data_IF_651939546253
#
_entry.id   IF_651939546253
#
_cell.length_a   1.000
_cell.length_b   1.000
_cell.length_c   1.000
_cell.angle_alpha   90.00
_cell.angle_beta   90.00
_cell.angle_gamma   90.00
#
_symmetry.space_group_name_H-M   'P 1'
#
loop_
_entity.id
_entity.type
_entity.pdbx_description
1 polymer ?
#
# COMPACT_ATOMS: atom_id res chain seq x y z
N UNK A 1 37.86 -20.70 -30.26
CA UNK A 1 37.32 -19.03 -30.35
C UNK A 1 36.04 -19.07 -30.30
N UNK A 2 35.34 -17.74 -30.28
CA UNK A 2 34.27 -17.19 -30.14
C UNK A 2 33.88 -16.78 -31.20
N UNK A 3 32.39 -16.65 -31.70
CA UNK A 3 32.09 -16.41 -32.79
C UNK A 3 32.00 -14.59 -33.34
N UNK A 4 32.50 -14.10 -34.05
CA UNK A 4 33.33 -13.14 -34.16
C UNK A 4 31.59 -12.24 -34.55
N UNK A 5 30.68 -12.97 -35.35
CA UNK A 5 29.40 -12.09 -35.08
C UNK A 5 28.39 -11.61 -33.85
N UNK A 6 28.64 -13.10 -33.31
CA UNK A 6 28.17 -12.90 -31.93
C UNK A 6 29.11 -12.32 -30.60
N UNK A 7 29.91 -11.98 -31.59
CA UNK A 7 30.79 -10.69 -30.37
C UNK A 7 30.61 -8.93 -30.69
N UNK A 8 30.14 -9.38 -31.94
CA UNK A 8 30.18 -7.93 -32.47
C UNK A 8 28.56 -7.33 -31.93
N UNK A 9 27.36 -8.60 -32.14
CA UNK A 9 26.16 -8.47 -31.65
C UNK A 9 26.23 -7.97 -29.94
N UNK A 10 27.14 -8.42 -29.34
CA UNK A 10 27.16 -7.99 -28.08
C UNK A 10 27.51 -7.11 -27.35
N UNK A 11 28.59 -6.44 -28.07
CA UNK A 11 29.55 -5.20 -27.98
C UNK A 11 28.10 -3.83 -28.74
N UNK A 12 27.60 -3.73 -29.65
CA UNK A 12 26.43 -3.32 -30.33
C UNK A 12 24.98 -3.29 -28.77
N UNK A 13 24.89 -4.26 -28.36
CA UNK A 13 24.08 -4.70 -26.87
C UNK A 13 24.14 -3.99 -26.14
N UNK A 14 25.73 -3.48 -25.31
CA UNK A 14 26.16 -2.85 -24.23
C UNK A 14 26.35 -1.46 -24.89
N UNK A 15 26.88 -1.15 -25.78
CA UNK A 15 26.50 0.43 -26.40
C UNK A 15 25.16 0.70 -26.79
N UNK A 16 24.20 0.16 -26.80
CA UNK A 16 23.20 0.61 -26.90
C UNK A 16 22.57 0.70 -25.35
N UNK A 17 22.84 -0.33 -24.58
CA UNK A 17 22.44 -0.15 -23.02
C UNK A 17 23.03 1.10 -22.26
N UNK A 18 23.83 1.53 -23.04
CA UNK A 18 24.28 2.88 -22.52
C UNK A 18 24.13 4.10 -23.15
N UNK A 19 23.73 3.92 -24.61
CA UNK A 19 23.31 4.95 -25.07
C UNK A 19 21.66 5.41 -24.67
N UNK A 20 21.01 4.04 -24.36
CA UNK A 20 19.85 4.28 -24.59
C UNK A 20 18.53 4.29 -22.97
N UNK A 21 19.71 3.74 -21.89
CA UNK A 21 18.88 2.94 -20.41
C UNK A 21 19.92 4.01 -19.38
N UNK A 22 19.11 4.87 -18.52
CA UNK A 22 19.98 5.28 -17.27
C UNK A 22 20.28 5.13 -16.02
N UNK A 23 20.38 4.15 -16.58
CA UNK A 23 20.74 3.12 -14.94
C UNK A 23 21.64 1.54 -15.68
N UNK A 24 22.25 1.33 -14.46
CA UNK A 24 23.75 -0.04 -15.43
C UNK A 24 22.81 -1.68 -15.12
N UNK A 25 22.03 -1.71 -16.07
CA UNK A 25 21.82 -3.28 -15.99
C UNK A 25 22.82 -3.83 -15.99
N UNK A 26 22.55 -5.31 -15.37
CA UNK A 26 23.64 -6.33 -14.61
C UNK A 26 24.09 -6.98 -15.90
N UNK A 27 25.43 -6.53 -15.52
CA UNK A 27 26.33 -7.89 -16.52
C UNK A 27 25.92 -9.29 -16.68
N UNK A 28 25.89 -10.00 -15.82
CA UNK A 28 25.37 -11.38 -15.54
C UNK A 28 23.41 -11.70 -15.89
N UNK A 29 22.56 -10.50 -15.82
CA UNK A 29 21.81 -10.54 -16.84
C UNK A 29 21.26 -11.57 -18.30
N UNK A 30 20.48 -11.83 -18.16
CA UNK A 30 19.88 -13.02 -19.44
C UNK A 30 20.30 -11.94 -20.56
N UNK A 31 20.85 -12.49 -21.74
CA UNK A 31 20.82 -11.78 -23.35
C UNK A 31 19.31 -11.04 -23.49
N UNK A 32 18.23 -11.82 -23.07
CA UNK A 32 16.71 -11.74 -23.81
C UNK A 32 16.45 -10.04 -22.68
N UNK A 33 16.73 -10.32 -21.35
CA UNK A 33 16.57 -8.98 -21.08
C UNK A 33 16.79 -7.97 -21.04
N UNK A 34 18.50 -7.90 -21.60
CA UNK A 34 18.78 -6.82 -22.14
C UNK A 34 18.39 -6.15 -23.24
N UNK A 35 18.01 -7.23 -24.65
CA UNK A 35 17.73 -6.83 -25.70
C UNK A 35 15.80 -6.38 -25.66
N UNK A 36 15.42 -6.52 -24.95
CA UNK A 36 14.35 -6.21 -24.47
C UNK A 36 14.16 -4.98 -23.60
N UNK A 37 15.15 -4.59 -22.54
CA UNK A 37 15.27 -3.05 -21.87
C UNK A 37 15.77 -2.37 -23.11
N UNK A 38 16.65 -2.36 -23.74
CA UNK A 38 17.22 -1.62 -24.70
C UNK A 38 16.20 -1.38 -25.59
N UNK A 39 15.28 -2.51 -26.19
CA UNK A 39 14.09 -2.28 -27.25
C UNK A 39 13.08 -1.20 -26.74
N UNK A 40 12.56 -1.34 -25.12
CA UNK A 40 11.79 -0.81 -24.56
C UNK A 40 11.55 0.67 -24.40
N UNK A 41 13.47 1.06 -24.45
CA UNK A 41 13.68 2.45 -24.38
C UNK A 41 14.33 3.07 -25.13
N UNK A 42 14.57 2.70 -26.58
CA UNK A 42 14.73 3.21 -28.01
C UNK A 42 13.21 2.70 -29.19
N UNK A 43 12.31 2.13 -28.20
CA UNK A 43 10.69 2.66 -28.37
C UNK A 43 10.14 3.83 -27.66
N UNK A 44 10.78 3.78 -26.73
CA UNK A 44 10.14 4.90 -25.82
C UNK A 44 10.46 6.54 -26.60
N UNK A 45 12.37 6.86 -26.58
CA UNK A 45 12.92 7.77 -27.20
C UNK A 45 12.50 8.23 -28.64
N UNK A 46 12.82 7.41 -29.41
CA UNK A 46 11.87 7.05 -31.19
C UNK A 46 10.50 7.83 -31.15
N UNK A 47 9.46 7.70 -29.72
CA UNK A 47 8.65 8.40 -29.95
C UNK A 47 8.08 9.23 -28.94
N UNK A 48 9.66 9.73 -28.75
CA UNK A 48 9.52 11.43 -27.45
C UNK A 48 8.76 11.33 -26.42
N UNK A 49 9.15 9.65 -25.79
CA UNK A 49 8.54 9.22 -24.53
C UNK A 49 9.61 9.09 -23.57
N UNK A 50 8.94 9.85 -22.23
CA UNK A 50 9.67 9.12 -21.00
C UNK A 50 9.12 7.77 -20.57
N UNK A 51 9.53 7.23 -20.14
CA UNK A 51 8.92 5.69 -19.81
C UNK A 51 7.97 5.91 -18.30
N UNK A 52 8.55 6.67 -17.79
CA UNK A 52 8.07 6.79 -16.34
C UNK A 52 6.88 7.89 -15.95
N UNK A 53 7.08 8.63 -16.81
CA UNK A 53 6.17 9.74 -17.39
C UNK A 53 4.82 9.11 -17.68
N UNK A 54 5.00 8.25 -18.87
CA UNK A 54 3.99 7.30 -19.75
C UNK A 54 3.25 6.48 -18.62
N UNK A 55 4.36 5.86 -17.83
CA UNK A 55 4.01 4.56 -16.52
C UNK A 55 2.86 5.03 -15.60
N UNK A 56 3.43 6.32 -15.31
CA UNK A 56 2.80 6.86 -14.51
C UNK A 56 2.37 8.65 -14.37
N UNK A 57 0.97 8.68 -15.67
CA UNK A 57 0.87 10.02 -15.33
C UNK A 57 0.24 10.66 -14.53
N UNK A 58 0.10 12.35 -15.02
CA UNK A 58 -0.35 12.59 -14.01
C UNK A 58 -1.41 13.94 -14.95
N UNK A 59 -0.97 14.46 -15.82
CA UNK A 59 -2.13 15.41 -16.60
C UNK A 59 -3.21 14.52 -17.14
N UNK A 60 -4.54 14.60 -17.29
CA UNK A 60 -5.37 13.91 -18.09
C UNK A 60 -6.12 12.79 -16.79
N UNK A 61 -5.30 12.66 -15.87
CA UNK A 61 -5.83 11.63 -14.87
C UNK A 61 -6.90 11.65 -14.19
N UNK A 62 -7.93 10.82 -13.54
CA UNK A 62 -9.02 11.75 -12.77
C UNK A 62 -8.11 10.77 -11.46
N UNK A 63 -8.74 11.90 -10.48
CA UNK A 63 -8.50 11.64 -8.82
C UNK A 63 -9.12 10.86 -8.53
N UNK A 64 -9.53 10.63 -6.97
CA UNK A 64 -10.38 10.06 -5.76
C UNK A 64 -10.91 11.15 -5.33
N UNK A 65 -10.40 12.38 -5.29
CA UNK A 65 -11.15 13.34 -4.62
C UNK A 65 -11.12 15.02 -5.41
N UNK A 66 -12.57 16.03 -5.09
CA UNK A 66 -11.81 17.08 -6.02
C UNK A 66 -10.88 18.07 -5.55
N UNK A 67 -9.73 18.63 -6.32
CA UNK A 67 -8.88 19.14 -6.10
C UNK A 67 -9.28 20.27 -5.71
N UNK A 68 -10.27 21.06 -5.62
CA UNK A 68 -10.87 22.60 -5.23
C UNK A 68 -11.19 22.44 -3.88
N UNK A 69 -11.78 21.12 -3.43
CA UNK A 69 -11.95 20.53 -1.85
C UNK A 69 -10.90 20.28 -1.19
N UNK A 70 -10.03 20.07 -1.60
CA UNK A 70 -8.81 20.29 -0.49
C UNK A 70 -7.55 20.79 -1.30
N UNK A 71 -7.41 21.91 -1.54
CA UNK A 71 -6.63 22.37 -2.11
C UNK A 71 -4.76 21.75 -1.65
N UNK A 72 -4.50 22.03 -0.49
CA UNK A 72 -3.61 21.72 0.10
C UNK A 72 -2.65 19.95 -0.17
N UNK A 73 -3.79 19.09 0.10
CA UNK A 73 -3.83 17.88 0.10
C UNK A 73 -3.61 17.66 -1.40
N UNK A 74 -4.15 18.12 -2.49
CA UNK A 74 -3.86 18.31 -4.12
C UNK A 74 -2.57 18.47 -4.38
N UNK A 75 -1.79 19.50 -3.75
CA UNK A 75 -0.89 19.98 -3.91
C UNK A 75 0.78 19.14 -2.90
N UNK A 76 0.38 18.47 -2.10
CA UNK A 76 1.10 16.61 -1.59
C UNK A 76 0.82 16.22 -2.38
N UNK A 77 -0.10 15.54 -2.76
CA UNK A 77 -0.40 14.50 -3.55
C UNK A 77 0.48 15.06 -5.17
N UNK A 78 0.33 16.24 -5.63
CA UNK A 78 0.94 16.31 -6.40
C UNK A 78 2.89 16.18 -6.28
N UNK A 79 3.34 17.22 -5.52
CA UNK A 79 4.51 17.12 -5.08
C UNK A 79 5.67 15.45 -4.89
N UNK A 80 4.22 14.93 -3.92
CA UNK A 80 4.20 13.44 -4.15
C UNK A 80 4.91 12.61 -5.04
N UNK A 81 3.54 12.95 -6.17
CA UNK A 81 3.61 12.05 -7.68
C UNK A 81 4.63 12.59 -7.95
N UNK A 82 5.12 13.88 -8.91
CA UNK A 82 5.68 14.18 -9.39
C UNK A 82 7.62 13.70 -9.09
N UNK A 83 8.03 13.90 -7.46
CA UNK A 83 8.93 13.12 -6.59
C UNK A 83 9.26 11.74 -6.79
N UNK A 84 8.38 11.20 -6.80
CA UNK A 84 8.05 9.44 -6.81
C UNK A 84 8.05 8.77 -7.97
N UNK A 85 7.43 9.47 -9.09
CA UNK A 85 7.56 8.34 -10.56
C UNK A 85 8.54 7.60 -10.82
N UNK A 86 9.82 8.61 -10.91
CA UNK A 86 10.95 7.31 -11.63
C UNK A 86 11.34 6.21 -10.29
N UNK A 87 11.03 6.59 -8.98
CA UNK A 87 10.99 5.16 -8.18
C UNK A 87 10.21 4.12 -8.25
N UNK A 88 8.81 4.83 -8.58
CA UNK A 88 7.45 4.01 -9.13
C UNK A 88 8.01 2.68 -10.48
N UNK A 89 8.47 3.45 -11.31
CA UNK A 89 8.76 2.88 -12.18
C UNK A 89 10.35 1.92 -12.33
N UNK A 90 10.83 2.33 -11.65
CA UNK A 90 12.13 1.37 -11.56
C UNK A 90 12.08 0.09 -10.95
N UNK A 91 11.34 0.69 -9.41
CA UNK A 91 10.50 -0.57 -8.90
C UNK A 91 9.90 -1.88 -9.43
N UNK A 92 8.78 -0.85 -10.19
CA UNK A 92 7.53 -1.82 -11.12
C UNK A 92 8.49 -2.40 -12.16
N UNK A 93 8.99 -2.34 -13.17
CA UNK A 93 9.61 -2.71 -13.97
C UNK A 93 10.66 -3.67 -13.33
N UNK A 94 10.88 -3.49 -12.59
CA UNK A 94 12.35 -4.12 -11.43
C UNK A 94 13.36 -5.25 -12.01
N UNK A 95 14.00 -4.04 -13.30
CA UNK A 95 15.39 -4.87 -14.07
C UNK A 95 16.69 -4.95 -13.22
N UNK A 96 17.13 -6.05 -13.53
CA UNK A 96 18.66 -6.72 -12.44
C UNK A 96 19.63 -5.63 -13.05
N UNK A 97 20.18 -4.83 -11.84
CA UNK A 97 21.04 -3.99 -11.66
C UNK A 97 22.25 -4.49 -11.10
N UNK A 98 23.13 -3.44 -12.02
CA UNK A 98 24.92 -3.76 -11.92
C UNK A 98 25.56 -3.58 -10.23
N UNK A 99 26.17 -4.17 -9.65
CA UNK A 99 26.91 -3.81 -8.54
C UNK A 99 25.85 -3.39 -7.56
N UNK A 100 26.65 -3.21 -6.08
CA UNK A 100 25.86 -2.86 -4.93
C UNK A 100 25.72 -1.09 -4.84
N UNK A 101 26.02 -0.58 -5.48
CA UNK A 101 25.58 1.20 -5.41
C UNK A 101 24.42 1.54 -6.24
N UNK A 102 24.02 0.68 -7.86
CA UNK A 102 22.77 1.04 -8.35
C UNK A 102 21.63 0.31 -7.69
N UNK A 103 21.72 -0.60 -7.16
CA UNK A 103 20.86 -1.65 -5.96
C UNK A 103 20.54 -0.24 -4.97
N UNK A 104 21.40 -0.22 -4.51
CA UNK A 104 21.06 0.34 -2.91
C UNK A 104 20.63 2.01 -3.55
N UNK A 105 21.17 2.72 -4.46
CA UNK A 105 20.84 3.77 -5.15
C UNK A 105 18.79 3.29 -5.13
N UNK A 106 18.48 2.49 -6.28
CA UNK A 106 17.16 2.32 -6.43
C UNK A 106 16.05 1.79 -5.26
N UNK A 107 16.96 0.99 -4.24
CA UNK A 107 16.49 1.05 -2.65
C UNK A 107 16.40 2.39 -1.99
N UNK A 108 17.24 3.36 -1.93
CA UNK A 108 17.23 4.69 -1.35
C UNK A 108 15.59 5.30 -2.44
N UNK A 109 15.93 5.34 -3.21
CA UNK A 109 14.72 6.24 -4.07
C UNK A 109 12.90 5.38 -3.91
N UNK A 110 13.10 3.83 -3.55
CA UNK A 110 12.06 3.56 -3.20
C UNK A 110 11.51 4.02 -1.81
N UNK A 111 12.53 3.26 -1.03
CA UNK A 111 12.52 4.22 0.49
C UNK A 111 12.22 5.67 0.69
N UNK A 112 12.39 6.76 0.17
CA UNK A 112 11.82 7.64 -0.30
C UNK A 112 10.16 8.00 -0.97
N UNK A 113 10.50 7.54 -2.15
CA UNK A 113 8.93 7.30 -2.34
C UNK A 113 7.81 6.34 -1.82
N UNK A 114 8.33 5.98 -0.67
CA UNK A 114 7.35 5.08 0.27
C UNK A 114 7.32 6.20 1.35
N UNK A 115 8.46 6.98 1.81
CA UNK A 115 7.94 8.26 3.12
C UNK A 115 7.24 8.66 2.62
N UNK A 116 7.01 9.27 1.49
CA UNK A 116 5.87 10.49 0.75
C UNK A 116 4.92 9.86 0.54
N UNK A 117 4.42 8.46 0.40
CA UNK A 117 3.19 8.06 0.14
C UNK A 117 2.44 7.96 1.49
N UNK A 118 3.83 7.84 2.60
CA UNK A 118 2.78 7.58 3.82
C UNK A 118 2.99 8.92 4.50
N UNK A 119 3.49 10.03 4.46
CA UNK A 119 3.30 11.31 4.36
C UNK A 119 2.04 12.00 3.56
N UNK A 120 1.61 11.32 2.69
CA UNK A 120 0.29 12.09 1.65
C UNK A 120 -0.72 11.37 2.21
N UNK A 121 -0.96 10.19 2.66
CA UNK A 121 -1.47 9.06 3.20
C UNK A 121 -2.33 9.98 4.76
N UNK A 122 -1.06 9.98 5.58
CA UNK A 122 -0.90 10.80 7.03
C UNK A 122 -2.07 11.85 6.78
N UNK A 123 -1.75 12.67 5.59
CA UNK A 123 -2.29 14.30 5.33
C UNK A 123 -4.35 13.63 5.11
N UNK A 124 -4.15 12.71 3.60
CA UNK A 124 -5.80 12.38 3.82
C UNK A 124 -6.47 11.92 5.13
N UNK A 125 -5.84 11.35 5.61
CA UNK A 125 -6.54 10.64 7.29
C UNK A 125 -6.77 11.87 8.03
N UNK A 126 -5.50 13.08 8.59
CA UNK A 126 -5.77 14.03 9.03
C UNK A 126 -7.22 15.13 8.72
N UNK A 127 -7.14 15.29 7.05
CA UNK A 127 -8.23 15.59 6.84
C UNK A 127 -9.67 15.48 6.61
N UNK A 128 -9.70 13.98 6.07
CA UNK A 128 -11.01 13.43 5.74
C UNK A 128 -11.46 12.41 7.09
N UNK A 129 -10.42 11.85 7.78
CA UNK A 129 -10.20 10.64 8.76
C UNK A 129 -10.28 9.36 7.80
N UNK A 130 -10.48 8.26 8.65
CA UNK A 130 -9.70 7.07 8.11
C UNK A 130 -10.78 6.38 7.13
N UNK A 131 -12.14 6.23 7.30
CA UNK A 131 -13.06 5.95 6.53
C UNK A 131 -13.88 7.10 5.61
N UNK A 132 -13.55 8.26 5.62
CA UNK A 132 -13.64 9.34 5.15
C UNK A 132 -12.50 9.33 3.90
N UNK A 133 -11.40 8.69 4.17
CA UNK A 133 -10.18 8.13 3.34
C UNK A 133 -10.80 7.22 2.15
N UNK A 134 -10.88 6.18 3.13
CA UNK A 134 -11.36 4.63 2.66
C UNK A 134 -12.33 4.96 1.35
N UNK A 135 -13.31 5.80 1.56
CA UNK A 135 -14.57 6.17 0.97
C UNK A 135 -14.33 6.78 -0.27
N UNK A 136 -13.08 7.69 -0.35
CA UNK A 136 -12.69 8.46 -1.55
C UNK A 136 -12.18 7.44 -2.37
N UNK A 137 -11.26 6.81 -1.54
CA UNK A 137 -9.91 5.43 -2.37
C UNK A 137 -11.01 4.75 -3.36
N UNK A 138 -11.80 4.06 -2.97
CA UNK A 138 -12.87 3.24 -3.23
C UNK A 138 -13.67 3.19 -4.17
N UNK A 139 -14.47 4.25 -3.52
CA UNK A 139 -15.78 4.93 -4.43
C UNK A 139 -15.64 5.40 -5.60
N UNK A 140 -14.88 6.40 -5.97
CA UNK A 140 -14.10 6.65 -7.21
C UNK A 140 -13.62 5.96 -8.31
N UNK A 141 -14.03 4.55 -8.38
CA UNK A 141 -12.91 3.52 -9.09
C UNK A 141 -12.17 3.70 -9.89
N UNK A 142 -11.27 5.37 -9.66
CA UNK A 142 -10.02 5.39 -10.12
C UNK A 142 -9.13 5.10 -9.29
N UNK A 143 -7.69 3.94 -9.40
CA UNK A 143 -6.74 4.04 -9.01
C UNK A 143 -5.58 4.21 -9.41
N UNK A 144 -5.73 4.65 -10.42
CA UNK A 144 -4.38 5.42 -11.21
C UNK A 144 -3.44 6.63 -10.79
N UNK A 145 -3.76 7.63 -10.10
CA UNK A 145 -3.26 8.34 -9.36
C UNK A 145 -3.12 7.81 -7.50
N UNK A 146 -2.37 6.54 -7.65
CA UNK A 146 -1.99 6.55 -5.92
C UNK A 146 -0.96 5.16 -6.12
N UNK A 147 0.65 4.76 -5.71
CA UNK A 147 1.61 3.81 -6.23
C UNK A 147 1.19 2.93 -5.07
N UNK A 148 0.79 1.43 -5.66
CA UNK A 148 0.26 0.28 -4.69
C UNK A 148 1.57 -0.41 -5.19
N UNK A 149 2.67 -0.01 -5.61
CA UNK A 149 3.88 -0.30 -5.54
C UNK A 149 4.61 -0.49 -4.38
N UNK A 150 5.68 -0.59 -4.52
CA UNK A 150 6.86 -0.59 -3.42
C UNK A 150 7.04 -1.76 -2.18
N UNK A 151 5.88 -2.99 -2.80
CA UNK A 151 5.91 -4.29 -2.09
C UNK A 151 8.02 -4.59 -2.07
N UNK A 152 7.91 -5.75 -0.93
CA UNK A 152 9.84 -6.32 -1.21
C UNK A 152 9.87 -7.04 -1.99
N UNK A 153 11.50 -7.19 -2.36
CA UNK A 153 11.89 -8.39 -3.33
C UNK A 153 12.03 -9.44 -2.67
N UNK A 154 11.50 -10.28 -3.46
CA UNK A 154 11.21 -11.82 -3.41
C UNK A 154 12.51 -12.44 -2.29
N UNK A 155 13.77 -12.01 -2.56
CA UNK A 155 15.28 -11.99 -1.96
C UNK A 155 15.39 -11.51 -0.56
N UNK A 156 14.31 -10.79 -0.22
CA UNK A 156 14.31 -9.71 1.11
C UNK A 156 13.51 -10.73 1.73
N UNK A 157 14.30 -11.65 3.13
CA UNK A 157 13.24 -12.44 4.09
C UNK A 157 12.73 -11.91 5.06
N UNK A 158 12.14 -11.23 5.41
CA UNK A 158 11.58 -11.30 6.41
C UNK A 158 10.02 -12.51 6.60
N UNK A 159 10.65 -13.13 7.37
CA UNK A 159 9.40 -14.45 7.82
C UNK A 159 7.82 -14.14 8.59
N UNK A 160 8.23 -12.65 8.73
CA UNK A 160 6.60 -12.12 9.16
C UNK A 160 5.90 -11.20 8.13
N UNK A 161 6.88 -11.00 6.93
CA UNK A 161 6.03 -10.27 6.08
C UNK A 161 5.53 -11.24 4.78
N UNK A 162 3.95 -11.59 5.14
CA UNK A 162 2.71 -12.27 4.29
C UNK A 162 2.60 -11.82 3.07
N UNK A 163 2.81 -10.43 3.19
CA UNK A 163 2.60 -9.36 1.43
C UNK A 163 2.66 -10.00 -0.02
N UNK A 164 2.43 -9.22 -1.05
CA UNK A 164 3.15 -9.30 -2.60
C UNK A 164 4.68 -9.06 -2.41
N UNK A 165 5.04 -9.71 -2.98
CA UNK A 165 6.41 -9.58 -3.60
C UNK A 165 7.10 -9.56 -4.78
N UNK A 166 7.46 -8.36 -5.18
CA UNK A 166 7.96 -8.22 -6.94
C UNK A 166 9.13 -8.94 -6.59
N UNK A 167 9.42 -9.76 -8.29
CA UNK A 167 10.20 -10.35 -9.18
C UNK A 167 10.69 -9.57 -10.14
N UNK A 168 12.32 -9.60 -9.90
CA UNK A 168 13.19 -9.06 -11.30
C UNK A 168 12.59 -9.82 -12.68
N UNK A 169 13.42 -9.10 -13.43
CA UNK A 169 12.51 -9.41 -14.75
C UNK A 169 13.65 -10.73 -15.62
N UNK A 170 15.03 -11.41 -14.78
CA UNK A 170 15.78 -12.22 -14.88
C UNK A 170 14.26 -13.41 -14.32
N UNK A 171 14.34 -13.37 -13.09
CA UNK A 171 13.37 -14.33 -12.71
C UNK A 171 12.04 -14.63 -13.20
N UNK A 172 11.66 -13.82 -13.68
CA UNK A 172 10.55 -13.44 -14.42
C UNK A 172 10.54 -14.16 -15.76
N UNK A 173 11.18 -14.16 -16.44
CA UNK A 173 11.82 -14.61 -17.89
C UNK A 173 12.23 -16.40 -17.42
N UNK A 174 13.12 -16.34 -16.70
CA UNK A 174 13.47 -18.46 -15.85
C UNK A 174 11.93 -18.63 -15.67
N UNK A 175 10.74 -18.03 -15.17
CA UNK A 175 10.01 -18.52 -14.86
C UNK A 175 8.62 -18.55 -16.13
N UNK A 176 8.96 -19.34 -17.60
CA UNK A 176 8.38 -19.10 -18.47
C UNK A 176 7.99 -17.66 -18.95
N UNK A 177 8.90 -16.96 -19.02
CA UNK A 177 8.60 -16.00 -19.87
C UNK A 177 7.10 -15.16 -20.04
N UNK A 178 5.99 -15.60 -19.55
CA UNK A 178 4.43 -14.31 -19.76
C UNK A 178 4.65 -13.80 -18.58
N UNK A 179 5.56 -13.64 -17.06
CA UNK A 179 4.71 -12.62 -16.46
C UNK A 179 6.10 -11.59 -17.30
N UNK A 180 7.31 -12.13 -17.67
CA UNK A 180 8.33 -10.89 -18.35
C UNK A 180 7.67 -10.49 -19.32
N UNK A 181 6.76 -10.92 -20.26
CA UNK A 181 6.22 -10.59 -21.19
C UNK A 181 5.21 -9.48 -21.08
N UNK A 182 4.63 -9.76 -20.23
CA UNK A 182 3.28 -9.26 -19.21
C UNK A 182 3.88 -7.43 -18.43
N UNK A 183 5.22 -7.73 -18.18
CA UNK A 183 5.74 -6.68 -16.87
C UNK A 183 6.21 -5.75 -18.53
N UNK A 184 6.63 -6.32 -19.56
CA UNK A 184 7.00 -5.15 -20.73
C UNK A 184 6.24 -4.78 -21.12
N UNK A 185 4.85 -5.04 -21.52
CA UNK A 185 3.56 -4.45 -21.85
C UNK A 185 2.87 -3.38 -21.04
N UNK A 186 3.01 -3.65 -19.58
CA UNK A 186 2.59 -2.97 -18.71
C UNK A 186 3.43 -1.74 -18.52
N UNK A 187 4.38 -1.88 -18.51
CA UNK A 187 5.30 -0.46 -18.62
C UNK A 187 5.48 0.37 -19.46
N UNK A 188 4.60 0.53 -20.77
CA UNK A 188 4.12 0.85 -21.99
C UNK A 188 2.65 1.56 -21.05
N UNK A 189 2.10 1.19 -20.52
CA UNK A 189 0.57 1.44 -19.86
C UNK A 189 0.32 2.09 -18.89
N UNK A 190 -0.07 3.33 -18.68
CA UNK A 190 -0.81 3.88 -17.13
C UNK A 190 -1.24 3.24 -15.93
N UNK A 191 -0.47 3.09 -15.25
CA UNK A 191 -0.52 2.21 -14.21
C UNK A 191 -0.72 0.87 -13.83
N UNK A 192 0.05 0.44 -15.42
CA UNK A 192 -0.37 -1.48 -15.13
C UNK A 192 1.08 -1.92 -14.37
N UNK A 193 1.93 -1.18 -14.10
CA UNK A 193 3.22 -1.53 -13.71
C UNK A 193 2.42 -2.04 -12.32
N UNK A 194 1.14 -1.39 -11.26
CA UNK A 194 0.81 -1.61 -9.93
C UNK A 194 0.05 -3.13 -9.96
N UNK A 195 0.13 -3.77 -11.39
CA UNK A 195 -0.93 -5.12 -11.54
C UNK A 195 -0.91 -6.06 -10.17
N UNK A 196 0.56 -6.18 -10.21
CA UNK A 196 1.17 -7.24 -8.64
C UNK A 196 1.22 -6.39 -7.36
N UNK A 197 0.99 -5.06 -7.32
CA UNK A 197 0.84 -3.99 -6.20
C UNK A 197 -0.40 -4.51 -4.80
N UNK A 198 -0.41 -3.84 -4.25
CA UNK A 198 -1.68 -3.96 -2.71
C UNK A 198 -2.60 -3.71 -3.42
N UNK A 199 -3.82 -4.42 -2.72
CA UNK A 199 -5.08 -4.56 -3.28
C UNK A 199 -5.67 -3.49 -2.87
N UNK A 200 -5.48 -2.96 -1.69
CA UNK A 200 -6.42 -1.99 -0.70
C UNK A 200 -5.40 -1.07 0.13
N UNK A 201 -5.90 -0.24 0.45
CA UNK A 201 -5.01 0.85 1.89
C UNK A 201 -4.89 0.25 3.07
N UNK A 202 -6.00 -0.36 3.63
CA UNK A 202 -5.84 -1.09 4.54
C UNK A 202 -4.43 -2.16 5.25
N UNK A 203 -4.57 -2.72 4.00
CA UNK A 203 -3.75 -4.27 3.62
C UNK A 203 -2.76 -3.49 3.53
N UNK A 204 -2.37 -2.34 2.10
CA UNK A 204 -0.56 -1.55 2.20
C UNK A 204 -0.12 -1.55 3.53
N UNK A 205 -1.40 -0.81 4.41
CA UNK A 205 -0.38 0.20 5.22
C UNK A 205 -0.20 -1.25 6.73
N UNK A 206 -1.02 -2.33 7.00
CA UNK A 206 -0.94 -2.91 8.14
C UNK A 206 0.35 -4.03 7.24
N UNK A 207 0.40 -4.71 5.97
CA UNK A 207 1.69 -5.03 5.00
C UNK A 207 2.28 -4.66 5.36
N UNK A 208 2.78 -3.12 5.30
CA UNK A 208 3.92 -2.29 5.20
C UNK A 208 4.59 -1.72 6.80
N UNK A 209 3.54 -2.30 8.10
CA UNK A 209 3.85 -2.22 9.26
C UNK A 209 3.51 -0.38 9.89
N UNK A 210 3.00 0.29 8.41
CA UNK A 210 3.01 1.93 8.49
C UNK A 210 1.56 2.57 9.49
N UNK A 211 0.87 1.20 10.54
CA UNK A 211 -0.16 1.27 11.38
C UNK A 211 0.32 1.26 12.69
N UNK A 212 1.95 0.71 13.08
CA UNK A 212 2.34 0.10 13.96
C UNK A 212 3.15 0.97 14.69
N UNK A 213 1.86 1.85 15.95
CA UNK A 213 2.66 3.37 16.57
C UNK A 213 3.83 3.05 17.04
N UNK A 214 4.58 1.97 17.62
CA UNK A 214 5.54 1.73 18.24
C UNK A 214 6.51 0.96 17.34
N UNK A 215 6.74 1.28 15.73
CA UNK A 215 7.80 0.42 15.17
C UNK A 215 9.24 0.86 15.47
N UNK A 216 9.55 0.05 16.10
CA UNK A 216 10.63 0.31 17.30
C UNK A 216 12.04 -0.66 16.57
N UNK A 217 12.02 -1.09 15.24
CA UNK A 217 12.87 -1.96 14.70
C UNK A 217 13.14 -1.66 13.08
N UNK A 218 14.37 -1.16 12.80
CA UNK A 218 15.51 -1.15 11.94
C UNK A 218 14.32 -0.27 10.66
N UNK A 219 13.52 0.66 11.14
CA UNK A 219 12.81 1.86 9.89
C UNK A 219 12.73 2.96 10.72
N UNK A 220 13.25 4.10 9.66
CA UNK A 220 12.95 5.40 9.55
C UNK A 220 11.62 5.84 10.13
N UNK A 221 11.24 6.77 11.08
CA UNK A 221 9.73 7.32 11.71
C UNK A 221 9.10 7.53 10.25
N UNK A 222 9.44 8.21 9.49
CA UNK A 222 8.90 8.36 8.21
C UNK A 222 8.38 7.38 7.45
N UNK A 223 8.60 6.21 7.68
CA UNK A 223 7.95 5.17 6.92
C UNK A 223 6.44 4.58 7.63
N UNK A 224 5.93 5.56 9.17
CA UNK A 224 4.98 5.10 9.97
C UNK A 224 4.31 6.28 9.45
N UNK A 225 2.63 6.12 9.38
CA UNK A 225 1.50 6.83 9.71
C UNK A 225 2.37 8.68 10.88
N UNK A 226 1.59 9.29 10.67
CA UNK A 226 1.85 10.29 11.24
C UNK A 226 1.06 10.24 13.04
N UNK A 227 1.44 10.59 13.98
CA UNK A 227 0.27 10.06 15.17
C UNK A 227 -0.81 10.98 15.13
N UNK A 228 -1.26 11.93 14.52
CA UNK A 228 -2.81 12.54 14.44
C UNK A 228 -2.96 11.55 13.24
N UNK A 229 -2.95 11.27 12.21
CA UNK A 229 -3.25 10.03 11.29
C UNK A 229 -3.79 8.93 12.17
N UNK A 230 -2.67 8.74 12.84
CA UNK A 230 -3.09 7.10 13.40
C UNK A 230 -4.10 7.15 14.30
N UNK A 231 -4.60 8.58 15.24
CA UNK A 231 -5.16 8.98 16.27
C UNK A 231 -6.66 9.01 15.32
N UNK A 232 -6.75 9.45 14.25
CA UNK A 232 -8.30 9.55 13.45
C UNK A 232 -8.20 8.27 12.90
N UNK A 233 -6.88 7.06 12.74
CA UNK A 233 -7.22 5.53 12.29
C UNK A 233 -8.36 5.23 14.00
N UNK A 234 -7.73 5.21 14.71
CA UNK A 234 -8.12 4.75 16.25
C UNK A 234 -9.45 4.92 16.54
N UNK A 235 -9.67 6.70 16.40
CA UNK A 235 -10.84 6.90 16.71
C UNK A 235 -12.35 6.35 15.61
N UNK A 236 -11.92 6.26 14.28
CA UNK A 236 -12.71 5.62 13.35
C UNK A 236 -12.59 4.35 13.78
N UNK A 237 -12.01 3.17 13.80
CA UNK A 237 -12.06 1.97 13.97
C UNK A 237 -12.37 1.30 14.90
N UNK A 238 -12.81 2.39 16.42
CA UNK A 238 -12.95 2.20 17.63
C UNK A 238 -14.61 2.68 17.44
N UNK A 239 -14.97 2.91 16.61
CA UNK A 239 -16.83 3.81 16.36
C UNK A 239 -17.50 2.46 16.36
N UNK A 240 -19.04 2.71 16.62
CA UNK A 240 -19.75 1.61 15.88
C UNK A 240 -20.12 2.26 14.88
N UNK A 241 -19.32 2.55 13.98
CA UNK A 241 -20.12 2.61 12.84
C UNK A 241 -19.74 1.42 11.67
N UNK A 242 -20.96 1.20 10.83
CA UNK A 242 -21.20 -0.12 9.80
C UNK A 242 -20.43 0.46 8.66
N UNK A 243 -19.35 -0.12 8.67
CA UNK A 243 -18.46 -0.03 7.50
C UNK A 243 -18.08 -1.16 6.66
N UNK A 244 -17.56 -1.49 5.31
CA UNK A 244 -17.12 -3.01 4.71
C UNK A 244 -16.00 -3.33 6.00
N UNK A 245 -16.19 -4.45 5.79
CA UNK A 245 -15.40 -5.32 6.72
C UNK A 245 -13.50 -5.13 7.07
N UNK A 246 -13.18 -5.08 5.63
CA UNK A 246 -11.95 -4.85 5.06
C UNK A 246 -11.40 -3.63 5.47
N UNK A 247 -11.91 -2.41 5.88
CA UNK A 247 -12.09 -0.96 6.22
C UNK A 247 -11.59 -1.19 7.76
N UNK A 248 -11.50 -2.31 8.34
CA UNK A 248 -10.85 -2.03 9.54
C UNK A 248 -9.76 -3.14 9.86
N UNK A 249 -8.78 -3.17 10.44
CA UNK A 249 -7.89 -4.44 10.46
C UNK A 249 -8.65 -5.67 12.17
N UNK A 250 -7.46 -6.44 12.00
CA UNK A 250 -7.74 -7.18 13.71
C UNK A 250 -7.79 -6.78 14.41
N UNK A 251 -8.46 -5.59 15.26
CA UNK A 251 -8.12 -4.99 16.14
C UNK A 251 -7.72 -5.93 17.69
N UNK A 252 -7.89 -7.56 17.66
CA UNK A 252 -7.13 -8.14 18.89
C UNK A 252 -6.12 -8.60 18.40
N UNK A 253 -5.40 -8.74 17.26
CA UNK A 253 -3.53 -9.30 16.64
C UNK A 253 -2.85 -7.83 16.08
N UNK A 254 -1.56 -8.18 16.06
CA UNK A 254 -1.02 -7.28 15.18
C UNK A 254 -0.52 -5.99 15.35
N UNK A 255 -0.35 -5.46 14.73
CA UNK A 255 -0.34 -4.09 14.46
C UNK A 255 -1.16 -3.22 14.28
N UNK A 256 -2.76 -3.83 14.68
CA UNK A 256 -4.15 -3.14 15.01
C UNK A 256 -4.25 -3.12 16.38
N UNK A 257 -3.86 -4.40 16.88
CA UNK A 257 -3.84 -4.48 18.37
C UNK A 257 -2.73 -3.27 19.14
N UNK A 258 -1.07 -3.52 18.51
CA UNK A 258 -0.80 -2.44 19.06
C UNK A 258 -1.02 -0.83 18.86
N UNK A 259 -2.11 -0.52 17.62
CA UNK A 259 -2.22 1.02 17.82
C UNK A 259 -3.13 0.89 18.27
N UNK A 260 -4.38 -0.11 19.16
CA UNK A 260 -5.15 0.12 20.03
C UNK A 260 -4.43 0.23 22.10
N UNK A 261 -3.87 -0.12 21.95
CA UNK A 261 -2.46 -0.66 23.26
C UNK A 261 -1.94 0.90 23.20
N UNK A 262 -1.29 1.52 22.69
CA UNK A 262 -0.42 2.89 22.42
C UNK A 262 -1.33 3.67 23.22
N UNK A 263 -1.11 4.32 24.33
CA UNK A 263 -1.64 4.92 25.63
C UNK A 263 -1.31 6.42 24.87
N UNK A 264 -0.12 6.87 24.13
CA UNK A 264 0.14 8.06 23.18
C UNK A 264 -0.84 8.79 22.41
N UNK A 265 -1.32 7.82 21.60
CA UNK A 265 -2.50 7.75 20.44
C UNK A 265 -3.57 7.73 21.17
N UNK A 266 -3.84 6.61 22.60
CA UNK A 266 -5.45 6.44 22.83
C UNK A 266 -5.66 7.99 23.10
N UNK A 267 -4.81 8.74 23.82
CA UNK A 267 -4.42 9.96 24.38
C UNK A 267 -4.67 11.19 23.44
N UNK A 268 -4.32 11.04 22.24
CA UNK A 268 -4.22 12.01 21.44
C UNK A 268 -5.65 12.07 20.61
N UNK A 269 -6.13 11.10 20.34
CA UNK A 269 -7.14 10.59 20.04
C UNK A 269 -8.69 11.08 20.87
N UNK A 270 -8.37 10.85 22.22
CA UNK A 270 -9.58 11.27 23.02
C UNK A 270 -9.51 13.55 23.05
N UNK A 271 -8.05 13.97 22.62
CA UNK A 271 -8.13 15.39 22.01
C UNK A 271 -8.64 16.18 20.90
N UNK A 272 -8.04 15.03 19.91
CA UNK A 272 -9.21 15.25 18.25
C UNK A 272 -10.39 15.09 18.82
N UNK A 273 -10.86 13.87 19.03
CA UNK A 273 -12.23 13.70 19.05
C UNK A 273 -12.98 14.91 19.83
N UNK A 274 -13.00 15.93 20.79
CA UNK A 274 -13.14 16.73 21.57
C UNK A 274 -12.82 18.19 20.45
N UNK A 275 -11.42 18.15 19.61
CA UNK A 275 -11.16 19.19 18.65
C UNK A 275 -12.58 19.24 17.67
N UNK A 276 -13.01 17.74 16.99
CA UNK A 276 -13.63 17.52 16.00
C UNK A 276 -15.09 18.26 16.21
N UNK A 277 -15.45 17.44 17.09
CA UNK A 277 -16.74 17.91 18.17
C UNK A 277 -16.87 19.03 18.51
N UNK A 278 -16.25 20.10 18.83
CA UNK A 278 -16.14 21.36 19.31
C UNK A 278 -15.88 22.03 17.80
N UNK A 279 -15.52 21.77 16.17
CA UNK A 279 -15.26 22.39 14.91
C UNK A 279 -13.92 23.51 14.99
N UNK A 280 -13.11 22.98 15.79
CA UNK A 280 -11.64 23.31 16.25
C UNK A 280 -10.72 22.27 15.98
N UNK A 281 -10.67 21.47 15.66
CA UNK A 281 -9.63 20.51 14.35
C UNK A 281 -9.00 21.43 13.41
N UNK A 282 -7.72 21.82 14.00
CA UNK A 282 -7.07 22.61 12.23
C UNK A 282 -6.35 21.44 11.53
N UNK A 283 -7.13 21.28 10.33
CA UNK A 283 -5.91 20.57 9.37
C UNK A 283 -5.12 20.98 8.82
N UNK A 284 -4.73 19.79 8.56
CA UNK A 284 -2.89 20.18 7.90
C UNK A 284 -3.11 20.87 6.92
N UNK A 285 -2.14 21.75 6.86
CA UNK A 285 -1.43 22.62 5.98
C UNK A 285 -0.08 22.49 5.05
N UNK A 286 0.59 22.75 4.43
CA UNK A 286 1.25 22.85 3.12
C UNK A 286 2.05 23.82 2.42
N UNK A 287 3.39 24.20 2.63
CA UNK A 287 4.24 25.23 2.08
C UNK A 287 3.16 25.43 0.50
N UNK A 288 2.97 26.89 0.14
CA UNK A 288 2.55 27.50 -0.52
C UNK A 288 3.07 26.83 -2.37
N UNK A 289 2.40 26.57 -3.08
CA UNK A 289 2.88 26.16 -4.86
C UNK A 289 4.02 27.07 -5.14
N UNK A 290 4.90 26.87 -5.15
CA UNK A 290 5.82 27.74 -6.17
C UNK A 290 5.80 27.29 -7.68
N UNK A 291 5.44 28.36 -8.81
CA UNK A 291 5.30 28.11 -10.12
C UNK A 291 6.73 27.59 -10.54
N UNK A 292 8.21 28.16 -9.74
CA UNK A 292 9.43 27.11 -10.41
C UNK A 292 9.40 25.60 -10.18
N UNK A 293 8.72 25.15 -9.47
CA UNK A 293 8.37 23.84 -9.18
C UNK A 293 8.01 22.66 -10.73
N UNK A 294 7.26 23.69 -11.51
CA UNK A 294 6.66 22.90 -12.45
C UNK A 294 7.33 23.36 -13.66
N UNK A 295 8.51 24.03 -13.14
CA UNK A 295 9.38 24.51 -14.38
C UNK A 295 10.83 23.52 -14.95
N UNK A 296 10.53 22.52 -13.80
CA UNK A 296 11.83 21.32 -13.80
C UNK A 296 11.48 20.52 -14.89
N UNK A 297 12.52 20.09 -15.45
CA UNK A 297 12.53 19.08 -16.65
C UNK A 297 11.55 17.43 -15.82
N UNK A 298 10.81 17.33 -16.83
CA UNK A 298 10.33 15.91 -16.78
C UNK A 298 9.35 16.32 -15.41
N UNK A 299 9.02 17.03 -15.33
CA UNK A 299 7.56 17.61 -14.17
C UNK A 299 6.39 17.70 -15.25
N UNK A 300 5.42 17.31 -14.57
CA UNK A 300 4.24 17.75 -15.00
C UNK A 300 3.32 19.19 -14.71
N UNK A 301 2.93 20.05 -14.94
CA UNK A 301 2.46 21.30 -14.02
C UNK A 301 1.73 21.27 -13.36
N UNK A 302 1.24 21.66 -12.35
CA UNK A 302 0.36 21.47 -11.11
C UNK A 302 -0.83 22.02 -11.83
N UNK A 303 -0.66 23.41 -12.38
CA UNK A 303 -1.97 23.99 -12.93
C UNK A 303 -1.71 24.09 -14.57
N UNK A 304 -2.70 24.28 -15.43
CA UNK A 304 -2.99 24.82 -16.95
C UNK A 304 -2.58 26.14 -17.20
N UNK A 305 -2.52 26.42 -18.04
CA UNK A 305 -2.26 28.42 -18.47
C UNK A 305 -3.43 28.86 -18.29
N UNK A 306 -4.54 28.42 -17.69
CA UNK A 306 -6.06 28.69 -18.04
C UNK A 306 -6.35 28.84 -16.15
N UNK A 307 -5.34 28.31 -15.36
CA UNK A 307 -5.06 28.27 -13.85
C UNK A 307 -6.05 27.15 -13.29
N UNK A 308 -6.65 26.28 -14.32
CA UNK A 308 -7.16 24.95 -13.94
C UNK A 308 -6.33 23.67 -13.10
N UNK A 309 -6.83 22.68 -12.94
CA UNK A 309 -5.63 21.85 -12.35
C UNK A 309 -5.47 20.98 -13.66
N UNK A 310 -4.15 20.27 -13.79
CA UNK A 310 -3.99 19.02 -14.53
C UNK A 310 -4.29 17.93 -14.65
N UNK A 311 -4.53 17.30 -13.70
CA UNK A 311 -5.31 16.22 -13.01
C UNK A 311 -6.71 16.78 -13.12
N UNK A 312 -7.46 15.50 -13.41
CA UNK A 312 -8.99 15.81 -13.46
C UNK A 312 -9.56 15.62 -11.79
N UNK A 313 -10.57 16.15 -11.99
CA UNK A 313 -11.77 16.06 -10.91
C UNK A 313 -12.54 14.15 -10.96
N UNK A 314 -12.71 13.65 -10.00
CA UNK A 314 -13.25 12.28 -9.75
C UNK A 314 -14.40 12.12 -11.12
N UNK A 315 -14.02 10.97 -11.92
CA UNK A 315 -15.27 10.61 -13.06
C UNK A 315 -16.03 10.24 -12.60
N UNK A 316 -16.29 9.60 -11.24
CA UNK A 316 -17.78 9.37 -10.58
C UNK A 316 -17.71 10.24 -9.35
N UNK A 317 -18.76 10.58 -9.37
CA UNK A 317 -18.82 11.64 -7.88
C UNK A 317 -18.83 10.68 -6.66
N UNK A 318 -17.79 10.86 -6.09
CA UNK A 318 -18.04 10.05 -4.61
C UNK A 318 -18.81 11.24 -4.08
N UNK A 319 -19.99 10.89 -3.18
CA UNK A 319 -20.70 11.10 -2.05
C UNK A 319 -20.02 11.44 -1.07
N UNK A 320 -20.24 12.76 -0.50
CA UNK A 320 -19.58 13.09 0.87
C UNK A 320 -19.84 11.88 2.20
N UNK A 321 -18.79 11.61 2.48
CA UNK A 321 -18.33 10.65 4.05
C UNK A 321 -19.37 11.39 4.69
N UNK A 322 -20.29 10.63 5.55
CA UNK A 322 -21.07 11.19 6.51
C UNK A 322 -21.26 10.19 7.39
N UNK A 323 -20.35 10.90 8.54
CA UNK A 323 -20.32 10.16 9.97
C UNK A 323 -21.39 10.72 10.71
N UNK A 324 -22.05 9.71 10.58
CA UNK A 324 -23.71 9.26 11.37
C UNK A 324 -23.31 9.07 12.69
N UNK A 325 -22.86 9.53 12.91
CA UNK A 325 -22.50 9.42 15.15
C UNK A 325 -22.84 8.33 15.63
N UNK A 326 -21.96 7.28 15.26
CA UNK A 326 -21.69 6.04 15.93
C UNK A 326 -21.33 6.33 17.12
N UNK A 327 -21.38 5.33 18.77
CA UNK A 327 -20.94 5.88 19.82
C UNK A 327 -19.27 5.16 19.63
N UNK A 328 -18.20 5.80 19.81
CA UNK A 328 -17.14 5.45 20.38
C UNK A 328 -16.89 3.89 21.47
N UNK A 329 -16.30 2.65 21.28
CA UNK A 329 -15.91 1.88 22.24
C UNK A 329 -14.54 2.38 23.58
N UNK A 330 -15.52 2.58 24.23
CA UNK A 330 -13.86 2.82 25.38
C UNK A 330 -13.34 1.65 25.77
N UNK A 331 -12.36 1.11 25.12
CA UNK A 331 -10.84 0.76 25.44
C UNK A 331 -10.84 0.61 27.17
N UNK A 332 -11.25 -0.26 27.96
CA UNK A 332 -10.65 0.10 29.13
C UNK A 332 -9.78 -0.57 29.35
N UNK A 333 -8.88 -0.53 30.60
CA UNK A 333 -7.54 -1.02 30.49
C UNK A 333 -7.83 -2.53 31.85
N UNK A 334 -8.88 -2.83 32.19
CA UNK A 334 -9.41 -3.97 33.19
C UNK A 334 -9.73 -5.22 32.55
N UNK A 335 -9.44 -5.66 31.51
CA UNK A 335 -10.08 -7.11 30.83
C UNK A 335 -9.19 -8.04 31.43
N UNK A 336 -8.16 -8.63 32.31
CA UNK A 336 -7.80 -9.32 33.25
C UNK A 336 -8.33 -10.28 33.75
N UNK A 337 -9.34 -11.51 33.78
CA UNK A 337 -9.64 -12.41 34.30
C UNK A 337 -10.94 -12.37 35.25
N UNK A 338 -11.66 -13.03 35.06
CA UNK A 338 -12.34 -13.69 36.11
C UNK A 338 -12.70 -15.06 35.23
N UNK A 339 -11.69 -16.18 35.34
CA UNK A 339 -12.75 -17.83 35.49
C UNK A 339 -13.46 -17.83 36.00
N UNK A 340 -15.01 -18.13 35.86
CA UNK A 340 -15.85 -18.28 36.88
C UNK A 340 -15.99 -19.64 36.84
N UNK A 341 -15.95 -20.41 38.20
CA UNK A 341 -15.98 -22.03 38.22
C UNK A 341 -17.24 -21.93 38.20
N UNK A 342 -17.84 -23.27 37.77
CA UNK A 342 -19.05 -23.88 37.36
C UNK A 342 -19.29 -25.19 38.74
N UNK A 343 -20.11 -24.17 39.66
CA UNK A 343 -20.47 -24.88 40.75
C UNK A 343 -21.81 -25.72 40.81
N UNK A 344 -21.60 -26.89 40.51
CA UNK A 344 -23.09 -28.05 40.18
C UNK A 344 -23.44 -28.45 41.41
N UNK A 345 -24.82 -28.38 42.02
CA UNK A 345 -25.61 -29.48 42.56
C UNK A 345 -26.76 -28.64 42.70
N UNK A 346 -27.67 -30.59 42.89
CA UNK A 346 -28.94 -30.15 42.57
C UNK A 346 -29.99 -30.27 43.10
N UNK A 347 -31.09 -29.92 42.98
CA UNK A 347 -32.67 -31.07 42.70
C UNK A 347 -33.59 -31.10 41.91
N UNK A 348 -34.55 -31.82 41.79
CA UNK A 348 -36.07 -31.86 40.96
C UNK A 348 -37.00 -30.56 41.09
N UNK A 349 -38.12 -30.61 40.73
CA UNK A 349 -39.12 -32.35 40.35
C UNK A 349 -39.67 -31.39 38.70
N UNK A 350 -40.04 -32.68 37.88
CA UNK A 350 -41.28 -32.88 37.07
C UNK A 350 -42.17 -31.94 36.74
N UNK A 351 -42.43 -32.51 35.64
CA UNK A 351 -43.47 -33.06 34.35
C UNK A 351 -44.81 -31.42 34.06
N UNK A 352 -44.97 -31.66 32.62
CA UNK A 352 -45.13 -32.57 31.47
C UNK A 352 -45.30 -32.04 30.29
N UNK A 353 -44.96 -32.55 29.17
CA UNK A 353 -45.39 -32.58 27.55
C UNK A 353 -46.11 -31.76 27.03
N UNK A 354 -46.27 -31.18 25.51
CA UNK A 354 -45.34 -31.53 24.64
C UNK A 354 -44.76 -30.96 23.30
N UNK A 355 -44.48 -30.69 22.60
CA UNK A 355 -44.13 -31.69 21.30
C UNK A 355 -43.20 -31.24 20.57
N UNK A 356 -42.34 -31.70 19.77
CA UNK A 356 -42.12 -32.94 19.31
C UNK A 356 -41.98 -33.10 17.80
N UNK A 357 -40.59 -33.70 17.72
CA UNK A 357 -39.75 -34.24 16.81
C UNK A 357 -38.15 -33.95 16.70
N UNK A 358 -37.33 -34.67 17.00
CA UNK A 358 -35.91 -35.33 16.54
C UNK A 358 -34.96 -34.95 16.01
N UNK A 359 -34.40 -34.53 16.80
CA UNK A 359 -32.73 -35.17 16.65
C UNK A 359 -32.29 -35.99 16.04
N UNK A 360 -30.88 -36.83 16.02
CA UNK A 360 -29.66 -35.96 16.45
C UNK A 360 -28.47 -35.89 15.59
N UNK A 361 -27.45 -35.04 15.44
CA UNK A 361 -25.69 -35.21 15.61
C UNK A 361 -25.59 -35.86 16.46
N UNK A 362 -24.49 -37.00 16.55
CA UNK A 362 -24.05 -38.24 17.19
C UNK A 362 -22.26 -38.20 16.48
N UNK A 363 -21.49 -37.33 17.75
CA UNK A 363 -20.06 -38.32 17.61
C UNK A 363 -20.18 -39.51 19.00
N UNK A 364 -19.04 -39.94 18.26
CA UNK A 364 -18.88 -41.39 19.18
C UNK A 364 -17.41 -40.81 19.91
N UNK A 365 -17.19 -41.50 21.52
CA UNK A 365 -16.06 -41.42 22.33
C UNK A 365 -15.59 -42.81 22.41
N UNK A 366 -14.50 -42.74 21.82
CA UNK A 366 -12.96 -43.71 22.68
C UNK A 366 -13.77 -44.94 23.24
N UNK A 367 -12.76 -45.89 23.05
CA UNK A 367 -12.62 -46.98 23.97
C UNK A 367 -10.64 -47.02 24.38
N UNK A 368 -10.11 -47.81 25.54
CA UNK A 368 -9.08 -47.82 25.90
C UNK A 368 -8.91 -49.51 25.77
N UNK A 369 -7.68 -49.96 25.05
CA UNK A 369 -7.58 -51.22 24.94
C UNK A 369 -5.86 -51.50 25.38
N UNK A 370 -5.93 -52.82 26.27
CA UNK A 370 -4.27 -53.29 26.98
C UNK A 370 -3.33 -54.02 26.60
N UNK A 371 -2.32 -53.73 26.76
CA UNK A 371 -0.83 -54.15 26.51
C UNK A 371 -0.66 -55.58 25.78
N UNK A 372 -0.01 -55.73 25.13
CA UNK A 372 0.83 -56.86 24.71
C UNK A 372 2.62 -56.79 24.43
N UNK A 373 3.44 -57.53 25.22
CA UNK A 373 5.31 -57.62 24.02
C UNK A 373 4.86 -58.50 23.40
N UNK A 374 6.35 -59.08 23.30
CA UNK A 374 7.04 -59.93 22.10
C UNK A 374 6.29 -59.95 20.72
N UNK A 375 7.06 -60.33 19.72
CA UNK A 375 8.93 -60.62 19.47
C UNK A 375 9.55 -59.61 18.86
#
# INVERSE_FOLDING_TARGET
>A
MADPELTAELEQLEADLAEFVDFPVSEAADLAVKRAVVKLYKEAKGNGQVLALKAYPWRGQYLFYDPSESPDLHLVHWRWWMNGRLAFFLWGLSVPLEGRVAQAARRRKKSDAIAGRIEFVSFMIETWGWYGTLHRVERSGHRLLFWWGGQPGRNQPSSEYKGPKIMDLGVLLKKGGVGFLQRLRDARKPGRLDREGFCDLPSLLALTGAIDPDDKGERSPELRLSDRALARVLLDVTSTLQVPEHWSGNITEGVWLALTKCERIRDLRIIIEKELAAGTYVLPTVEPYDPAESEVEDVTPFKNRDGLYTALLPKNKVAPWSYQQGDVINLSEDDDQEEREVDETPSSTSVSTHSGRDHPFIRPIRAKGTKSKSE
#
